data_IF_099602224806
#
_entry.id   IF_099602224806
#
_cell.length_a   1.000
_cell.length_b   1.000
_cell.length_c   1.000
_cell.angle_alpha   90.00
_cell.angle_beta   90.00
_cell.angle_gamma   90.00
#
_symmetry.space_group_name_H-M   'P 1'
#
loop_
_entity.id
_entity.type
_entity.pdbx_description
1 polymer ?
#
# COMPACT_ATOMS: atom_id res chain seq x y z
N UNK A 1 1.79 10.71 -1.07
CA UNK A 1 1.86 9.97 -1.23
C UNK A 1 3.04 9.71 0.05
N UNK A 2 3.51 8.94 0.94
CA UNK A 2 3.87 8.51 1.79
C UNK A 2 4.75 7.58 1.85
N UNK A 3 6.37 7.35 1.62
CA UNK A 3 7.12 6.19 1.41
C UNK A 3 7.72 6.15 2.68
N UNK A 4 8.00 4.70 3.50
CA UNK A 4 8.35 3.99 4.66
C UNK A 4 9.51 3.80 3.79
N UNK A 5 10.94 3.14 5.10
CA UNK A 5 11.80 2.05 4.96
C UNK A 5 12.38 1.79 6.00
N UNK A 6 12.72 0.84 6.52
CA UNK A 6 13.34 0.32 7.15
C UNK A 6 15.39 0.36 7.19
N UNK A 7 15.29 1.35 8.31
CA UNK A 7 17.24 1.85 7.65
C UNK A 7 18.06 1.20 8.92
N UNK A 8 18.44 0.51 8.71
CA UNK A 8 20.04 -0.02 9.29
C UNK A 8 21.34 -0.59 8.29
N UNK A 9 22.71 -1.13 9.47
CA UNK A 9 23.27 -0.81 8.62
C UNK A 9 23.62 -1.96 7.12
N UNK A 10 22.74 -2.97 7.81
CA UNK A 10 22.73 -3.59 6.79
C UNK A 10 21.65 -3.55 5.42
N UNK A 11 21.13 -2.88 5.59
CA UNK A 11 19.93 -1.92 4.69
C UNK A 11 20.09 0.16 4.76
N UNK A 12 21.12 0.12 4.34
CA UNK A 12 21.29 1.65 4.30
C UNK A 12 20.08 2.28 3.25
N UNK A 13 20.23 3.65 3.40
CA UNK A 13 19.31 4.19 2.57
C UNK A 13 19.21 4.01 0.84
N UNK A 14 20.54 4.01 0.71
CA UNK A 14 20.77 3.88 -1.32
C UNK A 14 20.50 2.29 -1.54
N UNK A 15 20.03 1.41 -0.62
CA UNK A 15 19.47 0.31 -0.74
C UNK A 15 18.04 0.30 -1.75
N UNK A 16 17.65 1.42 -1.30
CA UNK A 16 16.16 1.86 -1.50
C UNK A 16 16.37 2.79 -2.65
N UNK A 17 16.93 2.55 -3.25
CA UNK A 17 16.97 3.67 -4.65
C UNK A 17 16.00 3.58 -5.35
N UNK A 18 16.28 1.94 -6.21
CA UNK A 18 14.84 1.78 -7.52
C UNK A 18 13.44 1.65 -7.00
N UNK A 19 13.31 1.41 -5.21
CA UNK A 19 12.21 1.64 -5.02
C UNK A 19 11.92 2.97 -5.13
N UNK A 20 12.49 3.58 -4.33
CA UNK A 20 12.30 5.58 -4.20
C UNK A 20 12.04 6.20 -5.63
N UNK A 21 12.31 5.74 -7.03
CA UNK A 21 12.61 6.10 -8.20
C UNK A 21 10.82 5.57 -8.87
N UNK A 22 10.54 4.30 -8.37
CA UNK A 22 9.35 3.78 -8.46
C UNK A 22 8.47 4.80 -8.08
N UNK A 23 8.62 5.33 -6.60
CA UNK A 23 7.61 5.72 -5.74
C UNK A 23 7.63 7.20 -6.81
N UNK A 24 8.56 7.81 -7.17
CA UNK A 24 8.62 9.24 -7.86
C UNK A 24 7.97 8.65 -9.26
N UNK A 25 8.07 8.07 -9.96
CA UNK A 25 7.11 7.84 -10.91
C UNK A 25 5.88 7.80 -10.56
N UNK A 26 5.28 7.19 -9.86
CA UNK A 26 4.11 6.57 -9.19
C UNK A 26 3.16 7.90 -9.17
N UNK A 27 4.16 8.12 -7.99
CA UNK A 27 3.56 9.71 -7.58
C UNK A 27 2.87 10.62 -8.72
N UNK A 28 4.09 11.28 -9.63
CA UNK A 28 3.60 11.63 -11.09
C UNK A 28 1.94 11.54 -11.52
N UNK A 29 1.77 9.91 -11.49
CA UNK A 29 0.81 9.08 -11.96
C UNK A 29 -0.19 9.39 -11.56
N UNK A 30 -0.07 8.94 -10.25
CA UNK A 30 -1.43 8.61 -9.25
C UNK A 30 -1.64 9.89 -8.63
N UNK A 31 -1.18 10.77 -8.87
CA UNK A 31 -1.38 12.04 -7.63
C UNK A 31 -2.67 13.13 -8.51
N UNK A 32 -2.45 12.71 -10.25
CA UNK A 32 -3.43 13.63 -10.89
C UNK A 32 -4.68 12.83 -10.78
N UNK A 33 -4.60 11.59 -10.66
CA UNK A 33 -5.98 10.53 -10.33
C UNK A 33 -6.67 11.28 -8.90
N UNK A 34 -5.56 11.17 -7.91
CA UNK A 34 -6.14 10.87 -6.33
C UNK A 34 -6.57 12.35 -5.57
N UNK A 35 -5.90 13.67 -6.86
CA UNK A 35 -6.57 14.78 -6.49
C UNK A 35 -7.67 15.51 -6.83
N UNK A 36 -7.82 14.53 -7.80
CA UNK A 36 -9.46 14.97 -8.47
C UNK A 36 -10.42 13.79 -8.26
N UNK A 37 -10.03 12.76 -7.23
CA UNK A 37 -11.35 12.37 -6.28
C UNK A 37 -11.81 13.03 -5.28
N UNK A 38 -13.52 12.93 -4.55
CA UNK A 38 -13.36 13.43 -3.76
C UNK A 38 -12.67 12.37 -2.46
N UNK A 39 -12.44 12.80 -1.06
CA UNK A 39 -12.18 12.25 -0.34
C UNK A 39 -12.67 10.63 0.12
N UNK A 40 -14.34 10.96 0.00
CA UNK A 40 -14.71 9.36 0.79
C UNK A 40 -14.42 8.23 -0.60
N UNK A 41 -14.29 8.97 -1.38
CA UNK A 41 -14.44 8.32 -3.38
C UNK A 41 -12.82 7.63 -3.46
N UNK A 42 -12.01 8.24 -3.37
CA UNK A 42 -10.68 8.21 -3.51
C UNK A 42 -9.98 7.01 -3.21
N UNK A 43 -9.38 6.03 -4.11
CA UNK A 43 -8.95 4.79 -4.33
C UNK A 43 -7.58 5.58 -3.52
N UNK A 44 -7.23 4.71 -2.81
CA UNK A 44 -6.61 4.30 -2.00
C UNK A 44 -5.57 3.07 -1.80
N UNK A 45 -4.42 3.15 -1.64
CA UNK A 45 -3.80 1.69 -0.89
C UNK A 45 -2.73 1.68 -0.30
N UNK A 46 -1.51 0.24 -0.71
CA UNK A 46 -0.33 -0.02 -0.20
C UNK A 46 0.54 -0.30 -1.62
N UNK A 47 1.67 0.35 -1.54
CA UNK A 47 2.57 -0.83 -2.13
C UNK A 47 3.68 -0.99 -1.36
N UNK A 48 4.37 -2.45 -1.07
CA UNK A 48 5.73 -2.94 -0.89
C UNK A 48 6.31 -4.05 -1.43
N UNK A 49 7.54 -4.06 -0.70
CA UNK A 49 8.23 -5.09 -1.00
C UNK A 49 7.87 -6.26 -0.16
N UNK A 50 8.50 -7.32 -1.15
CA UNK A 50 8.03 -9.07 -0.56
C UNK A 50 8.54 -8.91 1.00
N UNK A 51 9.87 -8.65 1.17
CA UNK A 51 10.21 -8.78 2.41
C UNK A 51 9.67 -7.47 3.54
N UNK A 52 9.17 -6.85 3.01
CA UNK A 52 8.42 -5.62 4.48
C UNK A 52 8.73 -5.35 4.89
N UNK A 53 10.34 -4.36 4.30
CA UNK A 53 10.97 -3.37 4.96
C UNK A 53 10.99 -2.07 4.02
N UNK A 54 9.99 -1.95 2.50
CA UNK A 54 9.65 -0.85 2.15
C UNK A 54 8.23 -0.83 1.88
N UNK A 55 7.55 0.32 2.49
CA UNK A 55 6.26 0.39 1.76
C UNK A 55 6.14 2.03 1.25
N UNK A 56 4.79 2.23 0.61
CA UNK A 56 4.17 3.27 0.07
C UNK A 56 2.39 3.38 0.54
N UNK A 57 2.54 4.60 1.17
CA UNK A 57 1.42 4.82 1.93
C UNK A 57 0.33 6.29 0.95
N UNK A 58 -0.79 5.59 0.05
CA UNK A 58 -1.10 6.35 -0.78
C UNK A 58 -2.85 6.77 -0.77
N UNK A 59 -3.39 8.11 -0.30
CA UNK A 59 -2.73 9.22 -0.06
C UNK A 59 -1.38 9.10 1.01
N UNK A 60 -1.17 10.25 0.89
CA UNK A 60 -0.50 10.20 2.16
C UNK A 60 -0.72 10.55 3.45
N UNK A 61 -0.86 9.65 4.49
CA UNK A 61 -2.13 9.43 5.77
C UNK A 61 -2.07 10.85 6.50
N UNK A 62 -2.83 10.94 6.71
CA UNK A 62 -3.16 11.65 7.78
C UNK A 62 -3.17 11.16 9.07
N UNK A 63 -2.88 11.13 10.37
CA UNK A 63 -1.32 12.10 10.54
C UNK A 63 -0.31 11.60 9.45
N UNK A 64 0.54 12.19 9.33
CA UNK A 64 1.64 12.18 8.32
C UNK A 64 2.67 11.08 8.89
N UNK A 65 2.22 10.00 10.12
CA UNK A 65 3.13 9.12 10.39
C UNK A 65 2.60 7.79 11.33
N UNK A 66 1.94 7.09 9.86
CA UNK A 66 1.35 5.71 9.98
C UNK A 66 1.80 4.38 11.35
N UNK A 67 2.94 4.66 11.53
CA UNK A 67 3.81 3.58 11.93
C UNK A 67 3.27 3.95 13.87
N UNK A 68 3.17 5.41 14.34
CA UNK A 68 2.54 5.59 15.51
C UNK A 68 1.19 5.52 15.35
N UNK A 69 0.51 5.84 13.80
CA UNK A 69 -0.63 5.75 14.06
C UNK A 69 -1.02 4.20 14.49
N UNK A 70 -0.63 3.26 14.17
CA UNK A 70 -1.04 2.20 14.41
C UNK A 70 -0.02 1.16 15.44
N UNK A 71 0.90 1.93 16.30
CA UNK A 71 1.71 1.59 16.98
C UNK A 71 2.76 0.68 16.72
N UNK A 72 3.45 0.64 15.33
CA UNK A 72 4.16 -0.15 14.36
C UNK A 72 5.70 0.44 14.65
N UNK A 73 6.66 -0.57 15.65
CA UNK A 73 7.80 0.06 15.34
C UNK A 73 8.83 0.23 14.10
N UNK A 74 7.92 -0.74 12.96
CA UNK A 74 8.96 -0.82 12.04
C UNK A 74 7.89 -1.16 10.68
N UNK A 75 8.79 -0.81 9.44
CA UNK A 75 7.33 -1.08 8.21
C UNK A 75 7.25 -2.61 8.31
N UNK A 76 7.93 -3.32 8.38
CA UNK A 76 7.69 -5.31 8.66
C UNK A 76 6.25 -5.19 10.18
N UNK A 77 6.33 -4.47 10.78
CA UNK A 77 5.42 -4.80 11.85
C UNK A 77 4.10 -3.59 11.72
N UNK A 78 4.50 -2.58 10.35
CA UNK A 78 3.42 -1.82 10.15
C UNK A 78 2.25 -2.82 9.10
N UNK A 79 2.97 -3.37 8.07
CA UNK A 79 2.50 -4.20 7.24
C UNK A 79 1.88 -5.73 7.76
N UNK A 80 2.28 -6.09 8.83
CA UNK A 80 1.60 -7.15 9.75
C UNK A 80 -0.22 -6.79 10.19
N UNK A 81 0.05 -5.39 10.41
CA UNK A 81 -1.41 -4.65 11.06
C UNK A 81 -1.96 -4.58 10.03
N UNK A 82 -1.40 -4.28 8.83
CA UNK A 82 -2.04 -3.74 7.44
C UNK A 82 -2.37 -4.58 7.02
N UNK A 83 -1.96 -5.80 6.18
CA UNK A 83 -1.73 -6.58 5.35
C UNK A 83 -1.41 -8.28 6.19
N UNK A 84 -1.64 -8.33 7.31
CA UNK A 84 -1.10 -9.89 7.87
C UNK A 84 -1.55 -11.30 6.73
N UNK A 85 -2.18 -10.93 6.07
CA UNK A 85 -2.99 -12.56 5.03
C UNK A 85 -2.61 -11.97 3.28
N UNK A 86 -1.94 -10.64 3.23
CA UNK A 86 -1.69 -10.38 1.95
C UNK A 86 -0.36 -11.02 1.43
N UNK A 87 -0.60 -11.83 0.80
CA UNK A 87 1.01 -12.29 -0.22
C UNK A 87 1.13 -11.42 -1.64
N UNK A 88 2.26 -12.14 -2.18
CA UNK A 88 2.09 -11.62 -3.48
C UNK A 88 1.19 -12.25 -4.26
N UNK A 89 0.23 -11.84 -5.66
CA UNK A 89 -0.87 -12.45 -6.45
C UNK A 89 -0.15 -12.85 -7.53
N UNK A 90 -0.72 -14.08 -7.63
CA UNK A 90 0.56 -15.09 -9.20
C UNK A 90 0.51 -14.04 -10.27
N UNK A 91 1.37 -14.07 -11.52
CA UNK A 91 1.67 -13.41 -12.43
C UNK A 91 0.40 -13.33 -13.18
N UNK A 92 0.48 -11.76 -13.23
CA UNK A 92 -0.61 -11.57 -14.54
C UNK A 92 -2.03 -11.61 -13.84
N UNK A 93 -2.30 -11.34 -12.48
CA UNK A 93 -3.76 -11.87 -12.30
C UNK A 93 -3.73 -10.62 -10.75
N UNK A 94 -5.28 -10.37 -10.44
CA UNK A 94 -5.53 -9.36 -9.49
C UNK A 94 -6.23 -10.57 -8.23
N UNK A 95 -6.02 -10.27 -7.11
CA UNK A 95 -6.50 -11.27 -6.12
C UNK A 95 -7.37 -10.20 -5.27
N UNK A 96 -8.81 -10.39 -4.75
CA UNK A 96 -9.78 -9.84 -4.69
C UNK A 96 -9.86 -10.67 -3.18
N UNK A 97 -9.93 -10.07 -2.31
CA UNK A 97 -9.97 -10.04 -0.57
C UNK A 97 -11.36 -9.75 -0.19
N UNK A 98 -11.74 -10.73 1.49
CA UNK A 98 -12.67 -9.92 2.09
C UNK A 98 -12.33 -8.41 2.42
N UNK A 99 -13.44 -7.91 2.84
CA UNK A 99 -13.36 -6.65 3.95
C UNK A 99 -12.76 -6.86 4.99
N UNK A 100 -11.51 -5.86 5.30
CA UNK A 100 -11.12 -5.67 6.24
C UNK A 100 -11.10 -4.61 6.76
N UNK A 101 -10.79 -4.28 8.05
CA UNK A 101 -10.79 -2.54 8.75
C UNK A 101 -9.57 -1.92 8.59
N UNK A 102 -8.91 -0.73 7.91
CA UNK A 102 -7.84 -0.33 7.55
C UNK A 102 -7.93 0.53 8.67
N UNK A 103 -6.57 0.36 9.38
CA UNK A 103 -6.38 1.37 10.45
C UNK A 103 -5.69 2.91 10.23
N UNK A 104 -5.13 2.56 8.99
CA UNK A 104 -4.76 4.40 8.08
C UNK A 104 -5.65 5.25 7.45
N UNK A 105 -6.88 4.53 7.39
CA UNK A 105 -7.52 4.95 6.55
C UNK A 105 -9.16 5.26 7.30
N UNK A 106 -9.08 4.20 8.49
CA UNK A 106 -10.08 4.26 9.64
C UNK A 106 -11.65 3.88 8.90
N UNK A 107 -11.55 2.92 7.99
CA UNK A 107 -12.90 2.14 7.34
C UNK A 107 -12.24 0.38 7.03
N UNK A 108 -13.61 0.24 7.00
CA UNK A 108 -13.72 -1.31 6.47
C UNK A 108 -13.63 -0.87 4.64
N UNK A 109 -12.54 -1.78 4.27
CA UNK A 109 -11.95 -1.75 2.78
C UNK A 109 -12.10 -3.38 2.51
N UNK A 110 -12.78 -3.30 0.82
CA UNK A 110 -11.76 -4.51 -0.03
C UNK A 110 -10.92 -4.08 0.11
N UNK A 111 -9.58 -4.71 -0.69
CA UNK A 111 -8.41 -4.81 -0.87
C UNK A 111 -7.94 -5.56 -2.56
N UNK A 112 -7.47 -5.17 -3.21
CA UNK A 112 -7.54 -6.04 -4.30
C UNK A 112 -6.01 -5.79 -4.49
N UNK A 113 -5.14 -7.19 -5.11
CA UNK A 113 -3.68 -7.27 -4.60
C UNK A 113 -3.27 -7.31 -6.03
N UNK A 114 -2.24 -7.11 -6.42
CA UNK A 114 -1.71 -7.26 -7.95
C UNK A 114 0.08 -7.16 -7.58
N UNK A 115 0.83 -7.94 -8.26
CA UNK A 115 2.22 -7.65 -8.24
C UNK A 115 3.19 -7.73 -9.34
N UNK A 116 3.54 -6.96 -8.83
CA UNK A 116 5.14 -6.74 -10.23
C UNK A 116 5.90 -7.29 -9.99
N UNK A 117 6.46 -8.26 -11.16
CA UNK A 117 7.68 -9.12 -11.31
C UNK A 117 8.53 -9.10 -12.31
N UNK A 118 9.87 -9.37 -11.68
CA UNK A 118 10.91 -9.16 -12.51
C UNK A 118 11.78 -10.97 -12.82
N UNK A 119 12.55 -11.19 -13.79
CA UNK A 119 12.97 -12.55 -14.05
C UNK A 119 11.86 -14.07 -13.32
N UNK A 120 10.47 -13.49 -12.94
CA UNK A 120 9.67 -14.69 -12.45
C UNK A 120 9.71 -14.52 -10.76
N UNK A 121 10.42 -13.65 -10.28
CA UNK A 121 10.39 -12.76 -9.03
C UNK A 121 9.56 -11.92 -8.25
N UNK A 122 8.57 -11.81 -7.29
CA UNK A 122 8.20 -10.59 -6.92
C UNK A 122 9.06 -9.37 -6.59
N UNK A 123 8.58 -8.58 -6.89
CA UNK A 123 9.37 -6.91 -6.36
C UNK A 123 8.64 -6.08 -6.02
N UNK A 124 7.29 -6.02 -6.19
CA UNK A 124 6.57 -5.24 -5.56
C UNK A 124 5.16 -5.75 -5.50
N UNK A 125 4.47 -5.68 -4.33
CA UNK A 125 3.18 -5.95 -4.57
C UNK A 125 1.89 -4.77 -4.10
N UNK A 126 1.39 -4.61 -4.84
CA UNK A 126 0.37 -3.41 -4.60
C UNK A 126 -0.99 -3.70 -4.40
N UNK A 127 -1.73 -3.05 -3.65
CA UNK A 127 -2.54 -3.00 -2.85
C UNK A 127 -3.55 -1.68 -2.88
N UNK A 128 -4.84 -2.12 -3.88
CA UNK A 128 -5.97 -0.94 -4.07
C UNK A 128 -7.23 -1.39 -2.46
N UNK A 129 -7.04 -0.26 -2.21
CA UNK A 129 -7.86 -0.51 -1.39
C UNK A 129 -9.58 0.39 -1.93
N UNK A 130 -10.92 -0.07 -1.73
CA UNK A 130 -11.98 0.29 -2.00
C UNK A 130 -13.03 0.58 -0.89
N UNK A 131 -13.66 1.64 -0.23
CA UNK A 131 -14.68 1.54 0.31
C UNK A 131 -15.74 0.38 0.67
N UNK A 132 -16.00 -0.40 1.96
CA UNK A 132 -16.74 -1.49 1.57
C UNK A 132 -18.39 -1.20 1.42
N UNK A 133 -18.57 0.72 1.88
CA UNK A 133 -20.07 1.11 1.96
C UNK A 133 -20.03 1.17 0.10
N UNK A 134 -18.92 1.39 -0.50
CA UNK A 134 -19.58 1.86 -1.94
C UNK A 134 -19.60 0.75 -2.65
N UNK A 135 -19.39 -0.13 -2.64
CA UNK A 135 -19.72 -1.59 -3.34
C UNK A 135 -21.15 -2.01 -2.99
N UNK A 136 -21.39 -1.89 -1.42
CA UNK A 136 -22.52 -1.96 -1.22
C UNK A 136 -24.00 -1.18 -1.29
N UNK A 137 -23.81 -0.06 -1.37
CA UNK A 137 -24.50 1.03 -2.58
C UNK A 137 -24.48 1.21 -4.00
N UNK A 138 -23.46 -0.03 -4.61
CA UNK A 138 -23.63 -0.48 -6.11
C UNK A 138 -24.47 -1.58 -6.29
N UNK A 139 -24.74 -2.64 -5.16
CA UNK A 139 -24.94 -3.85 -5.45
C UNK A 139 -26.47 -3.83 -5.13
N UNK A 140 -27.16 -3.01 -4.41
CA UNK A 140 -28.59 -2.47 -3.99
C UNK A 140 -28.95 -1.98 -5.13
#
# INVERSE_FOLDING_TARGET
MLALADLSPAQPAASYGRALEMASDMSYRVGAYVAKQEADRAIAGYAYDPNRHFALVIPQPQPADPLATVGAADVAALLDKLAPDLGPAPPGRYVWHAPAYDPIQRRDVFRLVGTAYDAGQPRMVFVSTLPAGLLRERLA
#
